data_IF_281303151344
#
_entry.id   IF_281303151344
#
_cell.length_a   1.000
_cell.length_b   1.000
_cell.length_c   1.000
_cell.angle_alpha   90.00
_cell.angle_beta   90.00
_cell.angle_gamma   90.00
#
_symmetry.space_group_name_H-M   'P 1'
#
loop_
_entity.id
_entity.type
_entity.pdbx_description
1 polymer ?
#
# COMPACT_ATOMS: atom_id res chain seq x y z
N UNK A 1 15.71 4.90 -0.54
CA UNK A 1 15.56 3.63 -0.05
C UNK A 1 14.30 3.14 -0.40
N UNK A 2 14.24 1.71 -0.65
CA UNK A 2 12.72 1.23 -0.70
C UNK A 2 11.77 1.21 0.68
N UNK A 3 10.79 1.64 0.56
CA UNK A 3 9.66 1.44 1.55
C UNK A 3 9.04 -0.03 1.40
N UNK A 4 8.95 -0.87 1.78
CA UNK A 4 7.63 -1.66 2.08
C UNK A 4 6.77 -1.94 3.39
N UNK A 5 5.85 -1.88 3.13
CA UNK A 5 4.23 -2.10 4.07
C UNK A 5 3.83 -3.53 3.94
N UNK A 6 4.36 -4.20 4.69
CA UNK A 6 4.20 -5.50 4.70
C UNK A 6 3.11 -6.16 5.70
N UNK A 7 1.89 -6.37 5.25
CA UNK A 7 0.17 -7.29 6.32
C UNK A 7 0.78 -8.43 6.23
N UNK A 8 0.64 -9.20 7.02
CA UNK A 8 0.96 -10.63 7.24
C UNK A 8 -0.24 -11.65 6.18
N UNK A 9 -0.78 -10.84 5.99
CA UNK A 9 -2.96 -11.07 5.56
C UNK A 9 -2.87 -10.80 3.73
N UNK A 10 -1.95 -10.60 3.27
CA UNK A 10 -2.43 -9.87 2.07
C UNK A 10 -0.88 -10.80 0.86
N UNK A 11 -1.75 -11.29 -0.25
CA UNK A 11 -0.87 -12.24 -1.11
C UNK A 11 -0.14 -11.25 -2.12
N UNK A 12 -0.42 -9.84 -1.85
CA UNK A 12 0.30 -8.76 -2.47
C UNK A 12 1.15 -7.92 -1.85
N UNK A 13 2.50 -7.80 -1.99
CA UNK A 13 3.28 -6.68 -1.34
C UNK A 13 3.47 -5.18 -2.07
N UNK A 14 3.06 -4.38 -1.84
CA UNK A 14 3.06 -3.06 -2.71
C UNK A 14 4.52 -2.36 -2.03
N UNK A 15 5.17 -1.24 -2.96
CA UNK A 15 6.19 -0.89 -2.47
C UNK A 15 6.60 0.35 -3.53
N UNK A 16 6.86 1.31 -2.85
CA UNK A 16 7.33 2.80 -3.46
C UNK A 16 8.38 2.88 -3.91
N UNK A 17 9.02 3.28 -5.22
CA UNK A 17 10.45 3.14 -5.51
C UNK A 17 10.49 5.22 -5.21
N UNK A 18 11.98 4.89 -4.93
CA UNK A 18 12.64 6.41 -5.47
C UNK A 18 11.89 7.74 -6.12
N UNK A 19 11.55 6.94 -7.17
CA UNK A 19 10.92 8.00 -8.28
C UNK A 19 9.46 7.98 -8.54
N UNK A 20 8.96 7.46 -7.22
CA UNK A 20 7.18 8.10 -6.56
C UNK A 20 6.60 6.84 -7.00
N UNK A 21 7.13 5.85 -7.93
CA UNK A 21 6.03 4.81 -8.51
C UNK A 21 5.29 3.75 -7.51
N UNK A 22 4.26 3.23 -7.71
CA UNK A 22 4.21 1.94 -6.79
C UNK A 22 4.44 0.76 -7.77
N UNK A 23 5.01 0.07 -7.03
CA UNK A 23 4.93 -1.60 -7.65
C UNK A 23 4.43 -2.57 -7.01
N UNK A 24 3.34 -3.50 -7.15
CA UNK A 24 2.72 -4.74 -6.66
C UNK A 24 3.61 -5.62 -6.87
N UNK A 25 4.34 -6.80 -5.98
CA UNK A 25 4.17 -8.09 -6.16
C UNK A 25 3.60 -8.88 -5.57
N UNK A 26 3.26 -9.74 -6.28
CA UNK A 26 2.67 -11.50 -5.40
C UNK A 26 3.36 -12.44 -5.10
N UNK A 27 2.82 -12.37 -3.96
CA UNK A 27 3.66 -13.45 -2.77
C UNK A 27 3.22 -14.92 -2.64
N UNK A 28 2.20 -14.85 -3.28
CA UNK A 28 0.89 -16.10 -2.52
C UNK A 28 1.14 -17.26 -2.96
N UNK A 29 0.11 -17.91 -2.91
CA UNK A 29 0.09 -19.59 -3.89
C UNK A 29 -1.04 -19.32 -4.90
N UNK A 30 -2.33 -18.39 -4.31
CA UNK A 30 -2.69 -18.41 -5.51
C UNK A 30 -3.51 -16.70 -5.75
N UNK A 31 -3.72 -16.21 -6.69
CA UNK A 31 -4.35 -14.57 -6.84
C UNK A 31 -5.24 -14.75 -7.00
N UNK A 32 -6.19 -14.99 -5.07
CA UNK A 32 -7.30 -14.43 -5.04
C UNK A 32 -7.00 -13.80 -3.63
N UNK A 33 -7.59 -12.93 -3.75
CA UNK A 33 -8.13 -11.73 -2.29
C UNK A 33 -9.59 -12.08 -1.56
N UNK A 34 -10.24 -12.32 -0.50
CA UNK A 34 -11.05 -11.80 -0.44
C UNK A 34 -11.75 -10.51 -0.63
N UNK A 35 -13.23 -9.84 -0.39
CA UNK A 35 -13.69 -8.66 -0.71
C UNK A 35 -12.91 -7.88 0.36
N UNK A 36 -13.05 -7.87 1.66
CA UNK A 36 -12.25 -7.53 3.03
C UNK A 36 -10.85 -7.29 2.65
N UNK A 37 -10.04 -8.21 1.94
CA UNK A 37 -8.42 -7.91 1.77
C UNK A 37 -8.58 -7.12 0.87
N UNK A 38 -9.30 -7.18 0.12
CA UNK A 38 -8.75 -6.01 -1.47
C UNK A 38 -9.50 -4.38 -1.17
N UNK A 39 -9.93 -4.54 -0.08
CA UNK A 39 -10.57 -3.25 0.68
C UNK A 39 -9.05 -2.47 1.70
N UNK A 40 -8.60 -3.62 2.23
CA UNK A 40 -7.53 -2.97 3.17
C UNK A 40 -6.17 -2.76 2.26
N UNK A 41 -6.14 -3.87 1.06
CA UNK A 41 -5.20 -3.26 -0.08
C UNK A 41 -5.19 -2.18 -0.51
N UNK A 42 -6.75 -1.65 -0.91
CA UNK A 42 -6.69 -0.55 -1.06
C UNK A 42 -6.66 0.63 -0.21
N UNK A 43 -6.82 0.01 0.36
CA UNK A 43 -6.25 1.51 1.69
C UNK A 43 -4.39 1.78 1.91
N UNK A 44 -4.18 0.61 1.63
CA UNK A 44 -2.64 0.66 2.03
C UNK A 44 -2.34 1.19 0.97
N UNK A 45 -2.32 1.52 -0.22
CA UNK A 45 -1.95 1.48 -1.73
C UNK A 45 -2.44 3.16 -1.71
N UNK A 46 -3.63 4.23 -1.38
CA UNK A 46 -3.98 5.72 -0.90
C UNK A 46 -3.08 6.06 0.34
N UNK A 47 -2.75 5.00 1.32
CA UNK A 47 -1.78 5.66 2.12
C UNK A 47 -0.24 5.79 1.75
N UNK A 48 0.39 4.80 0.56
CA UNK A 48 1.11 5.18 -0.05
C UNK A 48 1.49 6.16 -1.72
N UNK A 49 0.47 5.74 -1.90
CA UNK A 49 -0.04 7.17 -2.83
C UNK A 49 0.08 8.87 -2.30
N UNK A 50 -0.46 8.94 -1.33
CA UNK A 50 -0.39 10.04 -0.62
C UNK A 50 1.83 10.76 -0.35
N UNK A 51 1.29 11.83 -1.10
CA UNK A 51 2.63 12.91 -0.96
C UNK A 51 3.05 12.54 0.44
N UNK A 52 4.21 12.58 0.76
CA UNK A 52 4.91 12.85 2.10
C UNK A 52 4.50 14.24 2.53
N UNK A 53 3.81 14.41 3.41
CA UNK A 53 2.96 15.77 3.66
C UNK A 53 1.86 16.11 4.18
N UNK A 54 1.02 15.48 3.19
CA UNK A 54 -0.74 15.41 3.14
C UNK A 54 -1.46 14.68 4.08
N UNK A 55 -0.70 14.07 5.22
CA UNK A 55 -1.56 13.27 6.27
C UNK A 55 -1.15 14.20 7.18
N UNK A 56 -1.35 14.99 7.22
CA UNK A 56 -0.91 16.08 8.69
C UNK A 56 -1.44 17.66 8.61
N UNK A 57 -2.08 17.81 7.53
CA UNK A 57 -2.91 19.53 7.11
C UNK A 57 -4.25 19.20 7.70
N UNK A 58 -4.73 17.94 7.63
CA UNK A 58 -6.16 18.03 7.82
C UNK A 58 -7.04 18.49 9.43
N UNK A 59 -5.79 17.98 9.70
CA UNK A 59 -6.16 17.72 11.30
C UNK A 59 -5.64 19.63 12.08
N UNK A 60 -5.67 20.53 11.41
CA UNK A 60 -5.03 21.79 11.31
C UNK A 60 -6.11 22.89 10.83
N UNK A 61 -7.70 22.48 11.15
CA UNK A 61 -8.19 23.51 10.99
C UNK A 61 -9.45 23.78 11.82
#
# INVERSE_FOLDING_TARGET
>A
MLTMAISPLLPFTPVRSPSGDIVVFYTGTEPRMTPEQALAFADQLREMAAPAGLVTATAAL
#
